data_IF_866999514116
#
_entry.id   IF_866999514116
#
_cell.length_a   1.000
_cell.length_b   1.000
_cell.length_c   1.000
_cell.angle_alpha   90.00
_cell.angle_beta   90.00
_cell.angle_gamma   90.00
#
_symmetry.space_group_name_H-M   'P 1'
#
loop_
_entity.id
_entity.type
_entity.pdbx_description
1 polymer ?
#
# COMPACT_ATOMS: atom_id res chain seq x y z
N UNK A 1 19.66 -22.46 61.02
CA UNK A 1 18.20 -22.88 61.00
C UNK A 1 17.15 -22.35 61.49
N UNK A 2 16.55 -21.50 60.17
CA UNK A 2 16.50 -22.22 58.92
C UNK A 2 15.45 -20.32 58.18
N UNK A 3 16.24 -20.10 57.09
CA UNK A 3 15.75 -18.84 56.21
C UNK A 3 15.22 -19.40 54.97
N UNK A 4 13.87 -19.92 54.94
CA UNK A 4 12.83 -20.35 54.00
C UNK A 4 13.57 -19.80 52.81
N UNK A 5 14.39 -19.89 51.63
CA UNK A 5 14.46 -19.52 50.47
C UNK A 5 13.09 -20.45 49.71
N UNK A 6 11.87 -19.42 49.72
CA UNK A 6 10.73 -20.23 48.76
C UNK A 6 11.14 -19.35 47.67
N UNK A 7 11.78 -20.07 46.97
CA UNK A 7 11.72 -19.66 45.28
C UNK A 7 10.89 -18.65 45.31
N UNK A 8 10.95 -16.95 44.73
CA UNK A 8 10.26 -16.50 44.06
C UNK A 8 9.92 -16.38 42.64
N UNK A 9 8.77 -17.26 42.19
CA UNK A 9 8.41 -17.42 40.44
C UNK A 9 7.72 -16.02 40.49
N UNK A 10 8.91 -15.17 39.79
CA UNK A 10 8.11 -14.10 39.64
C UNK A 10 7.22 -14.52 38.50
N UNK A 11 5.81 -14.23 38.43
CA UNK A 11 4.73 -14.59 37.77
C UNK A 11 4.58 -12.91 37.17
N UNK A 12 4.84 -12.54 35.61
CA UNK A 12 4.53 -11.50 35.13
C UNK A 12 2.67 -11.13 35.26
N UNK A 13 2.68 -10.47 36.13
CA UNK A 13 1.34 -9.66 36.52
C UNK A 13 0.86 -8.82 35.68
N UNK A 14 -0.13 -9.05 35.06
CA UNK A 14 -1.21 -8.79 33.62
C UNK A 14 -1.09 -6.99 34.45
N UNK A 15 -1.06 -6.42 33.09
CA UNK A 15 -0.75 -5.28 33.37
C UNK A 15 -1.18 -4.42 32.27
N UNK A 16 -1.97 -3.38 32.08
CA UNK A 16 -2.44 -2.77 31.26
C UNK A 16 -1.99 -2.26 30.56
N UNK A 17 -1.09 -1.55 30.60
CA UNK A 17 0.25 -1.00 29.88
C UNK A 17 0.65 -2.15 28.94
N UNK A 18 0.96 -3.15 29.09
CA UNK A 18 1.64 -4.47 28.22
C UNK A 18 0.42 -5.10 27.17
N UNK A 19 -0.42 -4.83 27.53
CA UNK A 19 -1.52 -5.05 26.27
C UNK A 19 -1.64 -4.36 25.41
N UNK A 20 -1.11 -3.60 25.27
CA UNK A 20 -0.83 -2.53 23.82
C UNK A 20 -0.37 -3.78 22.91
N UNK A 21 -0.75 -4.81 22.66
CA UNK A 21 -1.09 -5.12 21.30
C UNK A 21 -1.30 -4.47 19.69
N UNK A 22 -0.20 -3.92 19.42
CA UNK A 22 0.18 -2.93 18.36
C UNK A 22 -0.01 -4.31 17.19
N UNK A 23 -0.77 -5.00 16.91
CA UNK A 23 -0.80 -5.42 15.84
C UNK A 23 -0.96 -4.50 14.35
N UNK A 24 -0.01 -4.25 13.65
CA UNK A 24 0.38 -3.39 12.74
C UNK A 24 -0.69 -4.78 11.95
N UNK A 25 -1.92 -4.44 11.17
CA UNK A 25 -2.52 -5.67 10.11
C UNK A 25 -1.90 -6.20 9.40
N UNK A 26 -1.52 -7.28 8.77
CA UNK A 26 -0.55 -7.51 7.77
C UNK A 26 -1.07 -7.06 6.75
N UNK A 27 -0.63 -5.68 6.63
CA UNK A 27 -0.58 -5.38 5.02
C UNK A 27 -0.27 -5.93 4.17
N UNK A 28 -1.23 -6.42 2.93
CA UNK A 28 -1.16 -7.21 1.75
C UNK A 28 0.09 -6.26 1.04
N UNK A 29 0.74 -7.09 0.51
CA UNK A 29 1.59 -6.09 -0.56
C UNK A 29 1.33 -5.56 -1.11
N UNK A 30 -0.22 -6.08 -2.23
CA UNK A 30 -0.74 -5.08 -2.84
C UNK A 30 -1.29 -3.71 -2.08
N UNK A 31 -1.69 -3.46 -0.45
CA UNK A 31 -2.16 -2.59 -0.48
C UNK A 31 -0.68 -1.44 0.47
N UNK A 32 0.42 -1.70 -0.01
CA UNK A 32 1.62 -1.12 0.35
C UNK A 32 2.30 -0.62 -1.30
N UNK A 33 1.96 -1.84 -1.99
CA UNK A 33 1.97 -0.89 -3.66
C UNK A 33 1.25 0.01 -3.79
N UNK A 34 -0.20 -0.44 -3.17
CA UNK A 34 -0.95 0.77 -3.94
C UNK A 34 -0.93 2.06 -3.32
N UNK A 35 -0.43 2.39 -1.43
CA UNK A 35 -0.65 3.35 -1.05
C UNK A 35 1.05 4.02 -1.57
N UNK A 36 1.83 3.44 -1.84
CA UNK A 36 3.18 4.04 -2.54
C UNK A 36 3.07 4.65 -3.86
N UNK A 37 1.92 3.91 -4.69
CA UNK A 37 2.03 4.51 -6.09
C UNK A 37 1.08 5.65 -6.39
N UNK A 38 -0.08 5.39 -5.14
CA UNK A 38 -1.29 6.17 -5.66
C UNK A 38 -1.24 7.59 -4.31
N UNK A 39 -0.72 7.46 -2.98
CA UNK A 39 -0.45 8.42 -2.10
C UNK A 39 0.65 9.45 -2.16
N UNK A 40 1.30 8.67 -3.26
CA UNK A 40 2.69 9.53 -3.28
C UNK A 40 2.88 10.60 -4.28
N UNK A 41 4.07 10.99 -4.23
CA UNK A 41 4.37 11.63 -5.51
C UNK A 41 4.40 11.07 -6.80
N UNK A 42 4.63 9.71 -6.57
CA UNK A 42 4.13 8.78 -7.61
C UNK A 42 2.77 8.99 -8.30
N UNK A 43 1.76 9.13 -7.20
CA UNK A 43 0.26 8.94 -7.69
C UNK A 43 0.23 10.27 -8.59
N UNK A 44 1.02 11.21 -8.67
CA UNK A 44 0.58 12.17 -8.99
C UNK A 44 1.44 11.81 -10.92
N UNK A 45 2.63 11.62 -11.12
CA UNK A 45 3.01 10.95 -12.24
C UNK A 45 2.32 9.93 -12.98
N UNK A 46 1.97 9.47 -11.95
CA UNK A 46 1.24 7.97 -12.70
C UNK A 46 -0.12 8.42 -13.52
N UNK A 47 -0.89 9.34 -12.69
CA UNK A 47 -1.94 9.88 -12.89
C UNK A 47 -1.64 10.86 -14.85
N UNK A 48 -0.67 11.49 -14.63
CA UNK A 48 -0.33 12.35 -15.75
C UNK A 48 0.27 11.58 -16.79
N UNK A 49 1.13 10.37 -16.42
CA UNK A 49 1.73 9.61 -17.35
C UNK A 49 0.18 9.00 -18.24
N UNK A 50 -0.46 8.02 -17.22
CA UNK A 50 -1.88 7.91 -17.84
C UNK A 50 -2.95 8.45 -18.57
N UNK A 51 -2.90 9.61 -18.58
CA UNK A 51 -3.77 10.86 -18.91
C UNK A 51 -3.16 11.46 -20.83
N UNK A 52 -1.24 11.67 -20.05
CA UNK A 52 -0.69 11.69 -21.75
C UNK A 52 -1.37 10.59 -22.36
N UNK A 53 -0.92 8.97 -21.80
CA UNK A 53 -0.88 8.08 -22.76
C UNK A 53 -2.50 7.71 -23.22
N UNK A 54 -3.57 8.09 -22.58
CA UNK A 54 -4.80 8.27 -23.06
C UNK A 54 -4.60 9.36 -24.15
N UNK A 55 -4.36 10.17 -24.25
CA UNK A 55 -4.42 11.34 -25.35
C UNK A 55 -4.19 10.93 -26.34
N UNK A 56 -2.56 10.44 -26.12
CA UNK A 56 -1.80 9.91 -27.63
C UNK A 56 -2.90 8.81 -28.40
N UNK A 57 -3.28 7.75 -27.38
CA UNK A 57 -4.14 6.56 -27.60
C UNK A 57 -5.32 7.01 -28.63
N UNK A 58 -5.86 8.25 -27.94
CA UNK A 58 -6.98 8.60 -28.88
C UNK A 58 -6.57 9.30 -29.85
N UNK A 59 -5.58 9.79 -30.26
CA UNK A 59 -4.99 10.62 -31.60
C UNK A 59 -4.57 9.48 -32.56
N UNK A 60 -3.95 8.65 -32.44
CA UNK A 60 -3.85 7.88 -32.98
C UNK A 60 -4.84 7.02 -33.26
N UNK A 61 -6.14 6.57 -32.57
CA UNK A 61 -7.25 5.96 -33.51
C UNK A 61 -7.95 7.03 -34.02
N UNK A 62 -8.13 8.24 -33.97
CA UNK A 62 -8.66 9.12 -34.83
C UNK A 62 -7.79 9.52 -36.25
N UNK A 63 -6.27 9.29 -36.15
CA UNK A 63 -5.85 9.56 -37.16
C UNK A 63 -5.92 8.18 -37.90
N UNK A 64 -6.04 7.16 -37.34
CA UNK A 64 -5.65 5.76 -38.57
C UNK A 64 -7.42 5.83 -38.84
N UNK A 65 -8.64 6.07 -38.16
CA UNK A 65 -10.14 5.91 -38.30
C UNK A 65 -9.92 7.19 -39.75
N UNK A 66 -9.38 8.16 -39.32
CA UNK A 66 -9.91 9.18 -40.43
C UNK A 66 -8.79 8.67 -41.75
N UNK A 67 -7.71 8.08 -41.75
CA UNK A 67 -6.99 7.55 -42.94
C UNK A 67 -7.96 6.95 -43.65
N UNK A 68 -8.74 5.57 -42.84
CA UNK A 68 -9.68 4.30 -43.51
C UNK A 68 -10.47 5.63 -43.93
N UNK A 69 -11.05 5.65 -43.40
CA UNK A 69 -12.76 6.72 -43.90
C UNK A 69 -12.33 7.59 -45.34
N UNK A 70 -11.47 8.79 -45.20
CA UNK A 70 -10.63 9.26 -46.75
C UNK A 70 -10.36 8.61 -47.73
N UNK A 71 -9.65 7.25 -47.46
CA UNK A 71 -9.28 6.48 -48.12
C UNK A 71 -10.30 5.69 -48.88
N UNK A 72 -11.50 5.90 -49.07
CA UNK A 72 -12.62 5.26 -49.87
C UNK A 72 -13.43 6.35 -50.82
#
# INVERSE_FOLDING_TARGET
>A
MDSDTAGSVQYDRWNEDNINMHVDPPQSTVKRIYNTVCSGNSGKVVKIAGALAALVSIYILGYVTGYYVHRC
#
